data_IF_720189252180
#
_entry.id   IF_720189252180
#
_cell.length_a   1.000
_cell.length_b   1.000
_cell.length_c   1.000
_cell.angle_alpha   90.00
_cell.angle_beta   90.00
_cell.angle_gamma   90.00
#
_symmetry.space_group_name_H-M   'P 1'
#
loop_
_entity.id
_entity.type
_entity.pdbx_description
1 polymer ?
#
# COMPACT_ATOMS: atom_id res chain seq x y z
N UNK A 1 -5.06 -30.08 -29.60
CA UNK A 1 -4.76 -31.57 -28.39
C UNK A 1 -3.85 -30.46 -27.37
N UNK A 2 -2.50 -30.01 -27.98
CA UNK A 2 -1.53 -29.08 -27.21
C UNK A 2 -2.15 -27.34 -26.67
N UNK A 3 -2.66 -26.94 -27.61
CA UNK A 3 -3.56 -26.02 -27.36
C UNK A 3 -4.34 -25.73 -26.04
N UNK A 4 -5.55 -26.73 -26.70
CA UNK A 4 -6.33 -27.15 -25.88
C UNK A 4 -6.14 -27.26 -24.48
N UNK A 5 -5.10 -28.19 -24.19
CA UNK A 5 -4.46 -28.62 -22.69
C UNK A 5 -4.07 -27.59 -22.19
N UNK A 6 -3.35 -26.38 -22.74
CA UNK A 6 -2.68 -25.09 -22.37
C UNK A 6 -3.88 -23.94 -21.67
N UNK A 7 -4.86 -23.89 -22.52
CA UNK A 7 -5.72 -23.21 -21.78
C UNK A 7 -6.87 -23.95 -20.81
N UNK A 8 -6.93 -25.25 -20.93
CA UNK A 8 -7.61 -25.72 -19.60
C UNK A 8 -6.59 -25.03 -18.52
N UNK A 9 -5.30 -25.54 -18.09
CA UNK A 9 -4.32 -25.24 -17.34
C UNK A 9 -4.12 -23.84 -16.89
N UNK A 10 -4.66 -23.03 -17.67
CA UNK A 10 -4.56 -21.37 -17.30
C UNK A 10 -5.92 -20.99 -16.76
N UNK A 11 -6.94 -21.47 -17.10
CA UNK A 11 -8.28 -21.89 -16.62
C UNK A 11 -8.07 -22.11 -15.01
N UNK A 12 -7.72 -23.50 -15.01
CA UNK A 12 -7.86 -23.92 -14.06
C UNK A 12 -6.83 -22.93 -12.85
N UNK A 13 -6.03 -22.91 -13.25
CA UNK A 13 -5.35 -22.15 -12.34
C UNK A 13 -5.86 -20.81 -11.95
N UNK A 14 -6.74 -19.86 -12.62
CA UNK A 14 -7.41 -18.78 -12.55
C UNK A 14 -8.19 -19.02 -11.83
N UNK A 15 -9.03 -20.02 -11.52
CA UNK A 15 -9.96 -20.37 -10.98
C UNK A 15 -9.65 -20.75 -9.36
N UNK A 16 -8.45 -21.04 -9.28
CA UNK A 16 -7.86 -21.68 -8.08
C UNK A 16 -7.56 -20.01 -7.31
N UNK A 17 -7.10 -19.14 -7.86
CA UNK A 17 -6.41 -17.80 -7.40
C UNK A 17 -7.76 -17.46 -6.80
N UNK A 18 -9.25 -16.91 -8.12
CA UNK A 18 -10.15 -16.56 -7.80
C UNK A 18 -10.82 -16.94 -6.56
N UNK A 19 -10.82 -18.39 -6.09
CA UNK A 19 -11.44 -19.33 -4.99
C UNK A 19 -10.55 -18.68 -3.78
N UNK A 20 -9.11 -18.32 -4.17
CA UNK A 20 -8.07 -17.93 -2.58
C UNK A 20 -8.24 -16.60 -2.38
N UNK A 21 -8.64 -15.71 -3.43
CA UNK A 21 -9.22 -14.25 -3.11
C UNK A 21 -10.37 -14.28 -2.17
N UNK A 22 -11.75 -15.41 -2.84
CA UNK A 22 -12.59 -15.21 -2.54
C UNK A 22 -12.71 -15.77 -0.32
N UNK A 23 -12.33 -16.60 -0.86
CA UNK A 23 -12.00 -17.39 0.74
C UNK A 23 -10.96 -15.97 1.68
N UNK A 24 -10.40 -15.46 0.77
CA UNK A 24 -9.37 -14.59 1.91
C UNK A 24 -10.61 -13.02 2.10
N UNK A 25 -11.26 -13.19 1.09
CA UNK A 25 -12.17 -11.57 1.30
C UNK A 25 -13.28 -11.85 2.41
N UNK A 26 -13.85 -13.50 2.26
CA UNK A 26 -14.53 -13.76 3.39
C UNK A 26 -14.05 -13.76 5.14
N UNK A 27 -12.89 -14.55 4.97
CA UNK A 27 -12.28 -14.28 6.32
C UNK A 27 -11.54 -13.39 6.62
N UNK A 28 -11.19 -11.89 6.27
CA UNK A 28 -11.52 -10.84 6.32
C UNK A 28 -12.31 -10.21 6.89
N UNK A 29 -13.82 -10.19 5.94
CA UNK A 29 -14.52 -9.42 5.81
C UNK A 29 -15.58 -9.89 7.73
N UNK A 30 -15.62 -11.39 7.58
CA UNK A 30 -15.84 -12.39 8.61
C UNK A 30 -14.95 -11.44 10.33
N UNK A 31 -13.52 -11.49 10.18
CA UNK A 31 -12.76 -11.42 11.31
C UNK A 31 -13.30 -9.31 11.51
N UNK A 32 -13.40 -8.80 10.76
CA UNK A 32 -13.87 -7.50 11.03
C UNK A 32 -14.90 -7.22 11.38
N UNK A 33 -15.65 -7.55 10.43
CA UNK A 33 -17.24 -7.96 11.37
C UNK A 33 -16.97 -8.20 12.81
N UNK A 34 -16.71 -9.31 13.18
CA UNK A 34 -16.78 -10.00 14.48
C UNK A 34 -16.15 -8.82 15.74
N UNK A 35 -15.06 -8.45 14.86
CA UNK A 35 -14.11 -7.34 15.82
C UNK A 35 -14.93 -5.74 16.59
N UNK A 36 -15.57 -5.54 15.17
CA UNK A 36 -16.42 -4.24 15.50
C UNK A 36 -18.39 -4.30 16.30
N UNK A 37 -18.12 -5.70 16.57
CA UNK A 37 -19.22 -6.78 17.01
C UNK A 37 -18.98 -6.71 18.04
N UNK A 38 -17.95 -7.06 18.51
CA UNK A 38 -17.36 -7.46 20.10
C UNK A 38 -16.75 -6.23 20.80
N UNK A 39 -16.59 -4.76 20.10
CA UNK A 39 -15.89 -3.29 20.55
C UNK A 39 -17.16 -3.38 21.55
N UNK A 40 -16.26 -2.20 22.48
CA UNK A 40 -16.68 -1.72 22.97
C UNK A 40 -18.01 -0.56 22.98
N UNK A 41 -18.77 -0.42 23.68
CA UNK A 41 -19.80 0.68 23.27
C UNK A 41 -21.23 0.36 22.34
N UNK A 42 -22.38 1.21 22.25
CA UNK A 42 -23.44 1.06 21.40
C UNK A 42 -23.09 1.78 19.95
N UNK A 43 -23.15 1.22 19.20
CA UNK A 43 -23.04 1.91 18.02
C UNK A 43 -24.02 3.10 17.44
N UNK A 44 -25.70 2.83 18.48
CA UNK A 44 -26.44 3.60 17.97
C UNK A 44 -26.51 4.97 18.71
N UNK A 45 -25.86 4.73 20.43
CA UNK A 45 -25.48 5.75 20.76
C UNK A 45 -24.36 6.91 20.56
N UNK A 46 -23.31 6.01 19.68
CA UNK A 46 -22.28 6.84 18.90
C UNK A 46 -22.57 7.47 17.74
N UNK A 47 -23.55 7.16 16.93
CA UNK A 47 -24.01 7.43 15.81
C UNK A 47 -24.74 8.71 16.20
N UNK A 48 -25.47 8.79 17.21
CA UNK A 48 -26.65 10.33 18.13
C UNK A 48 -25.12 11.11 18.68
N UNK A 49 -24.47 11.25 19.60
CA UNK A 49 -23.13 11.81 19.89
C UNK A 49 -22.76 12.13 18.87
N UNK A 50 -22.02 11.53 17.96
CA UNK A 50 -21.54 12.20 16.90
C UNK A 50 -22.05 13.36 15.81
N UNK A 51 -23.65 13.22 16.20
CA UNK A 51 -24.41 13.88 15.60
C UNK A 51 -24.66 15.56 16.68
N UNK A 52 -24.35 15.22 17.79
CA UNK A 52 -24.22 16.30 18.91
C UNK A 52 -25.71 16.21 19.92
N UNK A 53 -26.11 14.95 19.48
CA UNK A 53 -27.59 14.48 20.45
C UNK A 53 -27.29 13.85 21.58
N UNK A 54 -27.61 13.93 22.56
CA UNK A 54 -27.59 12.66 23.61
C UNK A 54 -29.06 12.02 23.62
N UNK A 55 -28.76 10.83 23.09
CA UNK A 55 -30.38 9.86 22.41
C UNK A 55 -30.91 9.41 24.07
N UNK A 56 -32.26 9.19 24.21
CA UNK A 56 -33.23 8.68 25.08
C UNK A 56 -33.16 7.32 25.18
N UNK A 57 -33.22 6.40 25.84
CA UNK A 57 -33.00 5.25 25.63
C UNK A 57 -34.38 4.51 25.29
N UNK A 58 -35.60 5.21 24.92
CA UNK A 58 -36.75 4.70 24.08
C UNK A 58 -35.67 5.05 22.79
N UNK A 59 -35.44 5.95 22.01
CA UNK A 59 -34.65 6.26 21.16
C UNK A 59 -33.64 5.56 20.19
N UNK A 60 -33.05 4.70 21.10
CA UNK A 60 -31.48 4.09 21.55
C UNK A 60 -32.17 2.46 21.07
N UNK A 61 -33.27 2.23 21.76
CA UNK A 61 -34.07 0.45 21.25
C UNK A 61 -34.76 0.50 20.29
N UNK A 62 -35.00 1.57 19.58
CA UNK A 62 -36.05 2.02 18.43
C UNK A 62 -34.98 1.77 17.94
N UNK A 63 -34.22 2.91 17.40
CA UNK A 63 -33.02 2.77 16.37
C UNK A 63 -32.67 1.15 16.29
N UNK A 64 -31.81 0.79 17.02
CA UNK A 64 -31.28 -0.61 17.06
C UNK A 64 -32.34 -1.56 16.46
N UNK A 65 -33.92 -1.26 16.75
CA UNK A 65 -34.80 -2.64 16.23
C UNK A 65 -34.72 -2.04 14.55
N UNK A 66 -34.94 -0.82 14.63
CA UNK A 66 -35.02 -0.45 12.80
C UNK A 66 -33.47 -0.51 12.07
N UNK A 67 -32.46 -1.13 12.70
CA UNK A 67 -31.18 -1.12 12.35
C UNK A 67 -30.92 -2.82 12.19
N UNK A 68 -31.92 -4.00 12.96
CA UNK A 68 -31.58 -4.77 12.91
C UNK A 68 -30.43 -5.37 14.05
N UNK A 69 -29.88 -4.82 15.06
CA UNK A 69 -28.44 -4.85 15.54
C UNK A 69 -28.85 -5.90 16.67
N UNK A 70 -30.48 -6.05 17.22
CA UNK A 70 -30.80 -7.05 18.05
C UNK A 70 -30.92 -8.85 17.36
N UNK A 71 -30.75 -8.61 16.15
CA UNK A 71 -30.56 -9.71 15.43
C UNK A 71 -29.16 -10.60 15.90
N UNK A 72 -29.59 -12.27 15.66
CA UNK A 72 -28.63 -12.75 15.87
C UNK A 72 -27.43 -12.33 15.10
N UNK A 73 -25.95 -12.73 15.72
CA UNK A 73 -24.81 -12.21 15.24
C UNK A 73 -24.42 -12.56 13.44
N UNK A 74 -24.99 -13.92 13.16
CA UNK A 74 -24.57 -14.65 11.79
C UNK A 74 -25.86 -13.71 11.02
N UNK A 75 -26.95 -13.67 11.26
CA UNK A 75 -28.04 -12.89 10.79
C UNK A 75 -27.40 -11.72 10.30
N UNK A 76 -27.03 -10.58 10.96
CA UNK A 76 -26.37 -9.33 10.68
C UNK A 76 -25.45 -9.33 9.84
N UNK A 77 -24.57 -10.55 9.89
CA UNK A 77 -22.80 -10.48 9.51
C UNK A 77 -23.75 -11.08 7.81
N UNK A 78 -24.70 -12.06 7.66
CA UNK A 78 -24.91 -12.04 6.30
C UNK A 78 -25.99 -11.16 5.46
N UNK A 79 -27.01 -10.06 5.82
CA UNK A 79 -27.14 -9.37 5.82
C UNK A 79 -26.15 -8.44 5.56
N UNK A 80 -25.11 -7.68 6.24
CA UNK A 80 -24.04 -6.91 5.79
C UNK A 80 -23.60 -7.64 4.83
N UNK A 81 -23.07 -8.50 4.50
CA UNK A 81 -22.23 -9.30 3.19
C UNK A 81 -22.87 -8.93 2.14
N UNK A 82 -24.47 -9.72 2.16
CA UNK A 82 -25.17 -9.19 1.05
C UNK A 82 -25.27 -8.21 0.33
N UNK A 83 -25.45 -6.92 1.29
CA UNK A 83 -25.48 -5.38 1.16
C UNK A 83 -24.12 -5.05 0.18
N UNK A 84 -23.16 -5.79 0.76
CA UNK A 84 -21.53 -4.91 0.33
C UNK A 84 -21.68 -5.95 -0.92
N UNK A 85 -21.77 -6.92 -1.33
CA UNK A 85 -22.17 -7.75 -2.75
C UNK A 85 -22.88 -6.84 -3.53
N UNK A 86 -23.33 -5.76 -2.92
CA UNK A 86 -24.04 -5.24 -3.94
C UNK A 86 -23.82 -4.06 -4.40
N UNK A 87 -22.05 -3.46 -3.46
CA UNK A 87 -22.07 -2.28 -3.59
C UNK A 87 -22.52 -1.52 -2.46
N UNK A 88 -23.48 -1.70 -1.48
CA UNK A 88 -23.70 -0.64 -0.51
C UNK A 88 -23.42 -1.53 0.76
N UNK A 89 -22.09 -0.56 1.53
CA UNK A 89 -21.11 -0.47 2.38
C UNK A 89 -22.03 0.35 3.99
N UNK A 90 -22.87 0.77 3.83
CA UNK A 90 -23.90 1.41 4.91
C UNK A 90 -23.38 2.84 4.55
N UNK A 91 -24.20 3.28 5.62
CA UNK A 91 -23.95 5.00 5.98
C UNK A 91 -22.61 4.97 7.05
N UNK A 92 -21.86 5.96 7.07
CA UNK A 92 -21.23 6.84 8.21
C UNK A 92 -21.82 7.26 9.19
N UNK A 93 -21.88 6.76 10.13
CA UNK A 93 -22.22 6.86 11.55
C UNK A 93 -21.91 8.83 11.79
N UNK A 94 -20.73 8.88 11.64
CA UNK A 94 -20.35 10.71 11.95
C UNK A 94 -20.14 11.33 11.13
N UNK A 95 -20.15 10.96 9.42
CA UNK A 95 -20.03 11.57 8.12
C UNK A 95 -22.03 12.17 7.72
N UNK A 96 -22.40 10.95 7.95
CA UNK A 96 -24.04 10.76 7.75
C UNK A 96 -24.00 10.42 6.11
N UNK A 97 -22.83 10.15 5.32
CA UNK A 97 -22.71 9.69 3.96
C UNK A 97 -22.54 8.40 3.47
N UNK A 98 -22.86 7.61 2.22
CA UNK A 98 -22.56 6.41 1.84
C UNK A 98 -21.17 6.31 1.82
N UNK A 99 -20.46 4.96 2.77
CA UNK A 99 -19.22 4.86 2.96
C UNK A 99 -18.44 4.86 1.59
N UNK A 100 -19.42 4.11 0.54
CA UNK A 100 -18.56 4.12 -0.47
C UNK A 100 -18.25 5.09 -1.18
N UNK A 101 -19.20 6.52 -1.06
CA UNK A 101 -18.67 7.71 -1.42
C UNK A 101 -17.29 8.46 -0.96
N UNK A 102 -17.75 7.95 0.51
CA UNK A 102 -16.13 8.60 0.90
C UNK A 102 -15.11 8.08 0.73
N UNK A 103 -15.38 6.39 0.46
CA UNK A 103 -13.95 5.82 0.12
C UNK A 103 -13.41 6.40 -1.12
N UNK A 104 -14.43 6.46 -2.58
CA UNK A 104 -13.64 6.60 -3.44
C UNK A 104 -13.73 7.94 -3.50
N UNK A 105 -14.23 9.47 -2.84
CA UNK A 105 -13.32 10.23 -3.16
C UNK A 105 -12.37 10.06 -2.28
N UNK A 106 -11.50 9.86 -1.25
CA UNK A 106 -10.32 9.56 -0.67
C UNK A 106 -9.36 8.48 -1.67
N UNK A 107 -9.89 7.75 -2.57
CA UNK A 107 -9.40 6.63 -2.94
C UNK A 107 -7.65 7.15 -3.87
N UNK A 108 -8.35 8.42 -4.64
CA UNK A 108 -7.33 9.22 -5.44
C UNK A 108 -6.52 10.04 -4.57
N UNK A 109 -6.72 10.83 -3.45
CA UNK A 109 -5.50 11.10 -2.80
C UNK A 109 -4.35 10.58 -2.63
N UNK A 110 -5.06 9.18 -2.02
CA UNK A 110 -3.99 7.89 -1.39
C UNK A 110 -3.13 7.03 -2.51
N UNK A 111 -4.02 7.49 -3.83
CA UNK A 111 -2.75 6.56 -4.91
C UNK A 111 -2.02 8.15 -5.41
N UNK A 112 -2.32 9.10 -5.49
CA UNK A 112 -1.42 10.53 -6.04
C UNK A 112 0.01 10.27 -4.56
N UNK A 113 -0.97 10.18 -3.81
CA UNK A 113 0.39 10.20 -2.24
C UNK A 113 1.18 9.03 -2.77
N UNK A 114 0.86 7.98 -3.37
CA UNK A 114 1.69 6.18 -3.22
C UNK A 114 2.63 6.85 -4.60
N UNK A 115 1.94 7.07 -5.56
CA UNK A 115 2.93 7.08 -6.94
C UNK A 115 4.15 8.18 -6.37
N UNK A 116 3.35 9.38 -6.34
CA UNK A 116 4.42 10.21 -5.79
C UNK A 116 5.95 10.04 -5.19
N UNK A 117 5.70 9.17 -3.91
CA UNK A 117 6.50 8.67 -2.77
C UNK A 117 7.33 7.53 -3.46
N UNK A 118 6.71 6.58 -4.86
CA UNK A 118 7.09 5.73 -5.24
C UNK A 118 8.34 6.05 -6.05
N UNK A 119 7.86 7.31 -6.93
CA UNK A 119 8.72 7.94 -7.80
C UNK A 119 9.79 8.75 -7.31
N UNK A 120 9.68 9.46 -5.68
CA UNK A 120 11.06 10.21 -4.89
C UNK A 120 11.66 8.52 -4.14
N UNK A 121 10.71 7.92 -4.29
CA UNK A 121 11.84 6.70 -3.76
C UNK A 121 12.87 5.90 -4.57
N UNK A 122 12.22 5.88 -5.75
CA UNK A 122 12.95 4.88 -7.32
C UNK A 122 14.08 6.40 -7.50
N UNK A 123 13.80 7.56 -7.62
CA UNK A 123 14.64 8.63 -7.78
C UNK A 123 16.19 9.25 -6.75
N UNK A 124 15.65 8.48 -5.37
CA UNK A 124 17.01 8.35 -4.52
C UNK A 124 17.45 6.95 -4.05
N UNK A 125 16.60 5.39 -4.52
CA UNK A 125 17.34 4.44 -4.17
C UNK A 125 17.89 3.96 -4.85
N UNK A 126 18.05 4.01 -6.67
CA UNK A 126 18.55 3.19 -8.12
C UNK A 126 19.74 4.44 -8.06
N UNK A 127 19.92 5.71 -7.37
CA UNK A 127 21.19 5.82 -7.96
C UNK A 127 22.27 5.58 -6.97
N UNK A 128 21.78 5.80 -5.65
CA UNK A 128 22.40 5.88 -4.18
C UNK A 128 22.71 3.82 -4.22
N UNK A 129 22.00 2.86 -4.86
CA UNK A 129 22.39 1.85 -4.63
C UNK A 129 23.27 0.95 -5.77
N UNK A 130 23.18 2.09 -6.69
CA UNK A 130 24.60 1.50 -7.83
C UNK A 130 25.50 2.43 -7.57
N UNK A 131 25.77 3.31 -6.94
CA UNK A 131 26.50 4.11 -6.71
C UNK A 131 28.05 3.40 -5.60
N UNK A 132 27.03 2.87 -4.81
CA UNK A 132 27.23 2.02 -3.97
C UNK A 132 27.86 0.72 -4.09
N UNK A 133 27.07 0.17 -5.03
CA UNK A 133 27.70 -1.31 -5.69
C UNK A 133 28.82 -0.97 -6.81
N UNK A 134 28.62 0.18 -7.19
CA UNK A 134 30.18 0.21 -7.95
C UNK A 134 31.36 0.88 -7.05
N UNK A 135 31.06 1.43 -6.44
CA UNK A 135 32.22 1.97 -5.22
C UNK A 135 31.93 0.93 -3.92
N UNK A 136 31.86 -0.56 -4.47
CA UNK A 136 32.19 -1.40 -3.47
C UNK A 136 33.39 -1.23 -2.44
N UNK A 137 33.23 -1.72 -1.09
CA UNK A 137 34.29 -1.27 -0.48
C UNK A 137 35.20 -0.07 -0.30
N UNK A 138 34.64 0.71 -1.11
CA UNK A 138 34.93 2.47 -0.28
C UNK A 138 33.93 3.10 -0.14
N UNK A 139 34.82 4.52 0.68
CA UNK A 139 34.20 5.60 1.70
C UNK A 139 32.81 6.07 1.42
N UNK A 140 32.46 5.53 -0.13
CA UNK A 140 30.69 6.41 -1.05
C UNK A 140 30.21 5.25 -0.28
N UNK A 141 30.53 3.47 -0.43
CA UNK A 141 29.66 2.23 -0.06
C UNK A 141 29.20 2.49 1.35
N UNK A 142 30.42 2.89 2.41
CA UNK A 142 30.09 3.31 3.77
C UNK A 142 29.09 4.21 4.40
N UNK A 143 29.46 5.42 3.39
CA UNK A 143 28.65 6.38 3.84
C UNK A 143 27.02 5.96 3.17
N UNK A 144 26.83 5.51 2.11
CA UNK A 144 25.55 5.30 1.58
C UNK A 144 25.32 3.79 2.83
N UNK A 145 25.52 2.89 2.87
CA UNK A 145 25.00 2.18 3.85
C UNK A 145 24.91 2.79 5.61
N UNK A 146 26.15 3.42 5.70
CA UNK A 146 25.41 4.50 7.14
C UNK A 146 24.10 5.24 6.98
N UNK A 147 23.96 5.85 5.78
CA UNK A 147 22.95 6.66 6.12
C UNK A 147 21.29 5.98 5.69
N UNK A 148 21.73 4.37 5.22
CA UNK A 148 20.21 3.54 4.86
C UNK A 148 20.40 2.84 6.43
N UNK A 149 21.38 2.94 7.09
CA UNK A 149 20.84 2.01 8.18
C UNK A 149 20.72 3.07 9.05
N UNK A 150 20.85 4.52 9.33
CA UNK A 150 20.14 5.29 10.08
C UNK A 150 18.73 5.79 9.45
N UNK A 151 18.31 5.48 8.02
CA UNK A 151 17.06 5.82 8.08
C UNK A 151 16.06 4.23 8.12
N UNK A 152 16.57 3.28 7.95
CA UNK A 152 15.96 2.36 8.01
C UNK A 152 15.80 2.06 9.86
N UNK A 153 16.41 2.45 10.64
CA UNK A 153 16.05 2.81 12.29
C UNK A 153 15.46 3.69 12.53
N UNK A 154 14.98 4.85 11.61
CA UNK A 154 14.23 5.80 12.43
C UNK A 154 12.49 5.57 12.05
N UNK A 155 11.78 5.69 12.63
CA UNK A 155 10.53 6.07 12.51
C UNK A 155 9.76 7.19 11.72
N UNK A 156 8.30 6.30 10.28
CA UNK A 156 8.53 7.25 9.39
C UNK A 156 7.69 8.30 10.18
N UNK A 157 6.95 8.36 11.55
CA UNK A 157 6.43 9.63 11.62
C UNK A 157 7.46 10.17 12.32
N UNK A 158 8.40 10.19 12.70
CA UNK A 158 9.57 10.84 13.19
C UNK A 158 10.31 11.77 12.20
N UNK A 159 10.60 11.21 11.34
CA UNK A 159 10.82 11.81 9.94
C UNK A 159 10.25 12.77 9.44
N UNK A 160 8.76 12.40 9.02
CA UNK A 160 8.03 13.18 8.70
C UNK A 160 7.59 14.53 9.73
N UNK A 161 7.66 14.46 11.28
CA UNK A 161 7.55 15.34 12.06
C UNK A 161 8.98 16.28 11.74
N UNK A 162 10.21 15.92 12.19
CA UNK A 162 11.38 16.69 11.90
C UNK A 162 11.28 17.16 10.18
N UNK A 163 11.07 16.82 9.29
CA UNK A 163 10.52 17.44 8.06
C UNK A 163 9.59 18.53 8.22
N UNK A 164 8.23 18.59 8.83
CA UNK A 164 7.51 19.18 8.82
C UNK A 164 7.87 20.63 9.73
N UNK A 165 8.83 20.42 10.88
CA UNK A 165 9.63 21.01 11.79
C UNK A 165 10.50 22.30 10.92
N UNK A 166 11.24 21.43 10.27
CA UNK A 166 12.29 22.13 9.02
C UNK A 166 11.27 23.07 8.21
N UNK A 167 10.81 22.83 7.44
CA UNK A 167 10.19 22.86 5.72
C UNK A 167 8.91 23.66 5.77
N UNK A 168 8.08 23.64 7.11
CA UNK A 168 6.82 24.13 7.46
C UNK A 168 6.81 25.15 8.56
N UNK A 169 7.53 25.25 9.60
CA UNK A 169 7.70 25.91 10.36
C UNK A 169 9.13 26.85 10.57
N UNK A 170 10.15 26.73 10.22
CA UNK A 170 11.34 27.18 10.31
C UNK A 170 11.61 28.12 8.92
N UNK A 171 11.92 27.19 7.87
CA UNK A 171 11.61 27.40 6.48
C UNK A 171 10.72 28.25 5.36
N UNK A 172 9.39 27.75 6.03
CA UNK A 172 8.48 28.22 5.73
C UNK A 172 8.05 27.74 4.44
N UNK A 173 8.57 26.89 3.35
CA UNK A 173 8.39 27.07 2.13
C UNK A 173 7.57 25.85 1.91
N UNK A 174 6.55 25.09 2.93
CA UNK A 174 5.59 24.10 2.40
C UNK A 174 4.59 24.65 3.41
N UNK A 175 3.39 24.19 3.11
CA UNK A 175 2.59 24.49 4.07
C UNK A 175 1.99 23.22 4.87
N UNK A 176 1.65 23.47 6.13
CA UNK A 176 1.56 22.26 7.37
C UNK A 176 0.24 21.50 6.97
N UNK A 177 -1.00 22.10 6.75
CA UNK A 177 -1.92 21.27 6.16
C UNK A 177 -1.62 20.48 4.84
N UNK A 178 -1.53 19.44 4.36
CA UNK A 178 -1.51 19.14 2.48
C UNK A 178 -3.51 19.05 2.53
N UNK A 179 -3.16 19.19 0.82
CA UNK A 179 -4.69 19.28 0.29
C UNK A 179 -4.17 18.32 -0.74
N UNK A 180 -4.94 17.31 -1.87
CA UNK A 180 -4.84 16.67 -2.39
C UNK A 180 -4.58 17.31 -3.96
N UNK A 181 -5.13 18.88 -4.22
CA UNK A 181 -5.28 19.67 -5.37
C UNK A 181 -4.01 20.10 -5.64
N UNK A 182 -3.02 20.22 -4.48
CA UNK A 182 -1.45 21.09 -4.72
C UNK A 182 -0.34 20.14 -4.84
N UNK A 183 0.36 20.07 -5.14
CA UNK A 183 1.44 19.74 -5.37
C UNK A 183 2.50 19.73 -4.23
N UNK A 184 2.62 21.47 -3.67
CA UNK A 184 3.35 21.89 -3.07
C UNK A 184 3.17 21.04 -1.72
N UNK A 185 1.52 20.58 -1.42
CA UNK A 185 1.59 20.41 -0.39
C UNK A 185 1.44 19.03 0.33
N UNK A 186 1.45 18.55 -1.26
CA UNK A 186 1.59 16.65 -1.25
C UNK A 186 3.23 16.11 -0.76
N UNK A 187 3.72 17.03 -1.19
CA UNK A 187 5.55 17.00 -1.79
C UNK A 187 6.26 16.32 -0.06
N UNK A 188 6.08 17.41 0.89
CA UNK A 188 6.44 16.68 2.10
C UNK A 188 6.01 15.34 2.94
N UNK A 189 4.73 15.10 2.88
CA UNK A 189 4.15 13.54 2.65
C UNK A 189 4.74 12.45 1.94
N UNK A 190 5.10 12.98 0.95
CA UNK A 190 5.43 12.01 -0.34
C UNK A 190 6.86 12.11 0.00
N UNK A 191 7.73 12.75 0.42
CA UNK A 191 9.37 12.62 0.51
C UNK A 191 9.24 12.34 2.01
N UNK A 192 8.66 12.13 2.94
CA UNK A 192 8.41 11.53 4.26
C UNK A 192 8.46 9.80 4.20
N UNK A 193 7.80 9.29 3.15
CA UNK A 193 7.33 8.11 2.78
C UNK A 193 8.47 7.72 2.02
N UNK A 194 9.35 8.16 0.82
CA UNK A 194 9.96 8.01 0.57
C UNK A 194 11.25 7.79 0.42
N UNK A 195 11.67 8.87 1.97
CA UNK A 195 12.77 8.71 2.58
C UNK A 195 13.16 7.44 3.31
N UNK A 196 11.75 7.18 4.06
CA UNK A 196 11.47 6.11 4.99
C UNK A 196 11.99 4.58 4.31
N UNK A 197 11.38 4.47 2.86
CA UNK A 197 11.36 3.33 1.92
C UNK A 197 12.70 3.39 1.06
N UNK A 198 13.45 4.31 0.68
CA UNK A 198 14.30 4.36 0.21
C UNK A 198 15.52 4.27 1.03
N UNK A 199 15.78 4.22 2.31
CA UNK A 199 16.54 3.14 2.82
C UNK A 199 16.62 2.19 2.95
N UNK A 200 15.39 1.10 2.65
CA UNK A 200 15.51 -0.46 2.33
C UNK A 200 16.12 -0.71 0.67
N UNK A 201 15.26 -0.03 0.09
CA UNK A 201 15.43 0.05 -1.36
C UNK A 201 17.14 0.38 -2.36
N UNK A 202 17.20 1.08 -1.61
CA UNK A 202 19.20 1.31 -1.87
C UNK A 202 20.09 0.39 -1.71
N UNK A 203 19.82 -0.27 -0.10
CA UNK A 203 20.78 -2.11 0.01
C UNK A 203 19.81 -2.86 -0.85
N UNK A 204 18.67 -3.34 -1.46
CA UNK A 204 18.57 -3.89 -2.33
C UNK A 204 19.29 -3.78 -3.80
N UNK A 205 18.75 -2.66 -4.20
CA UNK A 205 19.39 -2.00 -5.39
C UNK A 205 20.65 -2.52 -5.42
N UNK A 206 21.39 -1.98 -4.29
CA UNK A 206 22.94 -2.35 -3.99
C UNK A 206 23.30 -3.77 -4.01
N UNK A 207 22.39 -4.78 -3.90
CA UNK A 207 22.57 -6.32 -3.80
C UNK A 207 22.58 -6.85 -4.88
N UNK A 208 21.52 -6.62 -5.84
CA UNK A 208 21.00 -7.34 -6.70
C UNK A 208 22.14 -6.71 -8.23
N UNK A 209 22.53 -5.15 -7.69
CA UNK A 209 23.40 -4.76 -8.91
C UNK A 209 25.16 -5.27 -8.72
N UNK A 210 25.41 -6.12 -7.40
CA UNK A 210 26.50 -6.84 -7.18
C UNK A 210 26.40 -8.26 -7.42
N UNK A 211 25.41 -8.81 -7.05
CA UNK A 211 25.20 -9.91 -7.88
C UNK A 211 25.19 -10.12 -9.38
N UNK A 212 24.61 -9.32 -9.92
CA UNK A 212 24.91 -9.33 -11.28
C UNK A 212 25.87 -8.93 -12.21
N UNK A 213 26.66 -7.95 -11.28
CA UNK A 213 28.33 -7.64 -11.41
C UNK A 213 29.26 -8.76 -11.59
N UNK A 214 28.82 -10.17 -10.41
CA UNK A 214 29.62 -11.36 -10.55
C UNK A 214 29.35 -12.43 -11.40
N UNK A 215 28.22 -12.13 -12.62
CA UNK A 215 27.75 -13.04 -13.18
C UNK A 215 28.77 -13.39 -14.43
N UNK A 216 28.50 -14.67 -14.75
CA UNK A 216 30.00 -14.65 -16.11
C UNK A 216 29.86 -13.87 -17.17
N UNK A 217 28.61 -13.39 -17.88
CA UNK A 217 28.50 -12.73 -18.76
C UNK A 217 29.05 -11.11 -18.45
N UNK A 218 28.79 -11.11 -17.06
CA UNK A 218 30.13 -9.57 -16.90
C UNK A 218 31.43 -10.22 -16.97
N UNK A 219 31.97 -11.19 -16.71
CA UNK A 219 33.70 -11.80 -16.59
C UNK A 219 33.52 -11.55 -17.90
N UNK A 220 33.20 -12.21 -18.84
CA UNK A 220 33.17 -12.20 -20.34
C UNK A 220 33.18 -11.37 -20.90
N UNK A 221 32.71 -10.34 -20.87
CA UNK A 221 32.32 -8.85 -21.02
C UNK A 221 33.49 -8.45 -21.10
N UNK A 222 34.28 -8.11 -19.65
CA UNK A 222 35.81 -7.68 -19.31
C UNK A 222 37.08 -8.24 -20.16
N UNK A 223 36.32 -9.48 -20.37
CA UNK A 223 37.90 -9.85 -20.79
C UNK A 223 37.35 -10.17 -22.66
N UNK A 224 36.92 -9.12 -22.81
CA UNK A 224 36.66 -8.90 -24.92
C UNK A 224 36.86 -7.26 -24.27
N UNK A 225 37.61 -6.74 -23.33
CA UNK A 225 37.51 -5.27 -23.22
C UNK A 225 36.55 -4.19 -23.74
N UNK A 226 34.91 -5.19 -23.09
CA UNK A 226 34.22 -4.06 -22.93
C UNK A 226 34.02 -2.74 -21.90
N UNK A 227 34.03 -1.26 -22.06
CA UNK A 227 34.21 -0.39 -20.97
C UNK A 227 32.96 -1.01 -19.73
N UNK A 228 33.93 -0.58 -18.91
CA UNK A 228 32.83 -0.91 -17.28
C UNK A 228 31.09 0.01 -17.74
N UNK A 229 31.06 1.18 -18.20
CA UNK A 229 30.09 1.71 -17.89
C UNK A 229 29.07 1.45 -18.97
N UNK A 230 29.71 0.93 -20.23
CA UNK A 230 29.10 0.11 -20.92
C UNK A 230 28.24 -1.35 -20.70
N UNK A 231 29.26 -2.01 -19.77
CA UNK A 231 28.29 -3.08 -18.91
C UNK A 231 27.61 -2.91 -17.95
N UNK A 232 27.86 -1.86 -17.00
CA UNK A 232 27.14 -1.61 -15.89
C UNK A 232 25.47 -0.79 -16.37
N UNK A 233 25.24 -0.59 -17.54
CA UNK A 233 24.20 0.36 -17.96
C UNK A 233 23.69 -0.47 -18.26
N UNK A 234 23.95 -1.64 -19.94
CA UNK A 234 23.51 -2.09 -20.84
C UNK A 234 23.10 -3.66 -20.62
N UNK A 235 24.27 -4.43 -20.02
CA UNK A 235 24.17 -5.42 -19.33
C UNK A 235 23.53 -6.16 -17.82
N UNK A 236 24.12 -4.97 -16.63
CA UNK A 236 24.01 -5.43 -15.59
C UNK A 236 22.80 -4.81 -14.80
N UNK A 237 22.45 -3.48 -14.81
CA UNK A 237 21.38 -2.24 -14.53
C UNK A 237 19.83 -3.18 -15.19
N UNK A 238 19.95 -3.50 -16.79
CA UNK A 238 18.53 -4.05 -17.01
C UNK A 238 17.94 -5.44 -16.46
N UNK A 239 18.98 -6.43 -15.86
CA UNK A 239 18.63 -7.59 -15.67
C UNK A 239 19.01 -7.28 -13.78
N UNK A 240 19.23 -6.83 -13.19
CA UNK A 240 18.84 -6.15 -11.52
C UNK A 240 17.83 -5.47 -11.57
N UNK A 241 17.44 -4.91 -12.73
CA UNK A 241 16.13 -4.20 -12.20
C UNK A 241 14.37 -5.40 -12.21
N UNK A 242 14.80 -6.71 -12.87
CA UNK A 242 14.01 -7.54 -12.61
C UNK A 242 13.83 -8.22 -11.47
N UNK A 243 14.44 -8.37 -10.44
CA UNK A 243 13.83 -8.90 -9.01
C UNK A 243 13.55 -7.59 -8.50
N UNK A 244 13.81 -6.31 -8.91
CA UNK A 244 13.38 -4.86 -8.20
C UNK A 244 11.90 -5.05 -8.01
N UNK A 245 11.43 -5.06 -9.56
CA UNK A 245 10.26 -4.77 -10.51
C UNK A 245 9.38 -5.45 -9.25
N UNK A 246 9.67 -6.33 -9.41
CA UNK A 246 8.72 -7.57 -8.14
C UNK A 246 8.65 -6.84 -6.66
N UNK A 247 9.43 -6.82 -5.95
CA UNK A 247 9.77 -5.59 -5.27
C UNK A 247 8.87 -4.57 -4.49
N UNK A 248 8.76 -3.96 -5.80
CA UNK A 248 8.36 -2.60 -5.97
C UNK A 248 7.03 -2.98 -6.26
N UNK A 249 6.43 -3.56 -7.21
CA UNK A 249 4.45 -3.97 -7.34
C UNK A 249 4.52 -4.44 -5.70
N UNK A 250 5.14 -5.32 -4.89
CA UNK A 250 4.26 -5.57 -3.32
C UNK A 250 4.50 -4.22 -2.99
N UNK A 251 5.45 -3.43 -3.01
CA UNK A 251 5.42 -2.27 -2.17
C UNK A 251 4.92 -1.30 -2.42
N UNK A 252 3.50 -1.32 -3.63
CA UNK A 252 2.24 -0.95 -3.77
C UNK A 252 1.12 -0.83 -2.64
N UNK A 253 1.16 -2.15 -2.69
CA UNK A 253 0.17 -3.03 -1.87
C UNK A 253 0.68 -2.47 -0.17
N UNK A 254 1.54 -2.54 0.31
CA UNK A 254 1.87 -2.01 1.66
C UNK A 254 2.08 -0.39 2.11
N UNK A 255 2.03 0.43 1.07
CA UNK A 255 1.95 1.81 0.92
C UNK A 255 0.48 2.38 0.82
N UNK A 256 -0.34 1.67 0.31
CA UNK A 256 -1.70 1.84 0.34
C UNK A 256 -2.07 1.52 1.47
N UNK A 257 -1.57 0.59 2.53
CA UNK A 257 -1.76 0.39 4.00
C UNK A 257 -1.05 0.83 4.83
N UNK A 258 -0.02 1.37 4.69
CA UNK A 258 1.01 2.44 5.92
C UNK A 258 0.76 3.26 5.58
N UNK A 259 0.47 3.99 5.07
CA UNK A 259 0.42 6.08 4.44
C UNK A 259 -0.42 6.32 5.82
N UNK A 260 -1.31 5.68 6.69
CA UNK A 260 -1.82 6.45 7.41
C UNK A 260 -1.60 7.40 8.90
N UNK A 261 -0.32 6.82 8.74
CA UNK A 261 0.37 7.91 10.25
C UNK A 261 0.55 9.32 9.18
N UNK A 262 1.35 9.24 7.97
CA UNK A 262 2.10 10.50 7.47
C UNK A 262 0.57 11.13 6.86
N UNK A 263 -0.38 10.47 6.37
CA UNK A 263 -1.65 10.91 6.45
C UNK A 263 -2.06 12.04 7.22
N UNK A 264 -1.93 11.19 8.25
CA UNK A 264 -2.45 12.26 9.63
C UNK A 264 -2.11 12.83 10.01
N UNK A 265 -0.75 12.68 10.27
CA UNK A 265 0.83 14.29 10.52
C UNK A 265 0.90 15.18 9.46
N UNK A 266 0.22 15.31 8.51
CA UNK A 266 -0.06 16.06 7.49
C UNK A 266 -1.30 16.61 7.18
N UNK A 267 -2.24 15.72 7.88
CA UNK A 267 -4.13 16.30 7.54
C UNK A 267 -4.30 16.02 6.21
N UNK A 268 -3.56 14.82 5.24
CA UNK A 268 -3.70 14.84 3.62
C UNK A 268 -4.80 13.92 3.73
N UNK A 269 -5.58 14.57 3.24
CA UNK A 269 -7.26 14.11 2.66
C UNK A 269 -7.06 12.09 2.55
N UNK A 270 -6.46 11.63 2.50
CA UNK A 270 -6.44 10.21 1.99
C UNK A 270 -7.10 8.53 2.88
N UNK A 271 -7.03 7.88 2.32
CA UNK A 271 -7.82 6.62 3.01
C UNK A 271 -7.02 6.42 4.38
N UNK A 272 -6.08 6.44 4.30
CA UNK A 272 -5.92 6.18 5.74
C UNK A 272 -6.08 7.43 6.67
N UNK A 273 -6.02 8.39 6.29
CA UNK A 273 -6.75 9.34 7.50
C UNK A 273 -8.05 9.25 7.88
N UNK A 274 -8.99 8.81 6.77
CA UNK A 274 -10.09 8.59 6.91
C UNK A 274 -9.97 7.33 8.13
N UNK A 275 -9.36 6.17 8.20
CA UNK A 275 -9.21 5.35 8.33
C UNK A 275 -9.49 5.24 10.38
N UNK A 276 -8.25 6.09 10.27
CA UNK A 276 -7.93 6.49 11.43
C UNK A 276 -9.00 7.52 12.09
N UNK A 277 -9.94 8.53 11.46
CA UNK A 277 -10.73 8.87 11.93
C UNK A 277 -12.03 8.21 11.99
N UNK A 278 -12.15 7.25 11.24
CA UNK A 278 -12.94 5.87 11.77
C UNK A 278 -13.45 5.48 12.67
N UNK A 279 -12.30 5.09 13.28
CA UNK A 279 -11.84 4.25 14.61
C UNK A 279 -11.59 5.30 15.67
N UNK A 280 -11.28 6.29 15.54
CA UNK A 280 -11.53 7.32 17.19
C UNK A 280 -12.63 7.81 17.49
N UNK A 281 -13.83 7.80 16.06
CA UNK A 281 -15.65 7.78 16.47
C UNK A 281 -16.37 6.86 16.43
N UNK A 282 -15.24 5.57 16.05
CA UNK A 282 -16.18 4.54 16.47
C UNK A 282 -17.03 4.19 15.60
N UNK A 283 -17.21 4.38 14.43
CA UNK A 283 -17.56 4.40 12.94
C UNK A 283 -17.96 3.37 12.38
N UNK A 284 -18.16 1.66 12.99
CA UNK A 284 -18.29 0.63 12.69
C UNK A 284 -18.03 0.38 10.80
N UNK A 285 -19.56 1.10 10.21
CA UNK A 285 -19.62 0.93 8.90
C UNK A 285 -18.74 1.57 8.21
N UNK A 286 -18.18 2.55 8.83
CA UNK A 286 -16.49 2.98 7.64
C UNK A 286 -15.87 2.44 8.02
N UNK A 287 -15.41 1.71 9.49
CA UNK A 287 -14.17 1.08 9.49
C UNK A 287 -14.20 -0.07 8.59
N UNK A 288 -15.55 -1.40 8.95
CA UNK A 288 -15.83 -2.50 7.86
C UNK A 288 -15.56 -2.03 6.29
N UNK A 289 -16.35 -1.47 5.84
CA UNK A 289 -16.31 -0.79 4.55
C UNK A 289 -15.00 -0.50 4.27
N UNK A 290 -14.04 0.31 4.79
CA UNK A 290 -12.57 0.86 4.55
C UNK A 290 -11.61 -0.71 4.82
N UNK A 291 -11.68 -1.58 5.78
CA UNK A 291 -10.62 -3.01 5.44
C UNK A 291 -11.39 -3.79 3.94
N UNK A 292 -12.58 -4.04 4.07
CA UNK A 292 -13.02 -4.97 2.87
C UNK A 292 -12.13 -3.97 1.13
N UNK A 293 -12.47 -2.49 1.67
CA UNK A 293 -12.13 -2.05 0.32
C UNK A 293 -10.45 -2.26 -0.06
N UNK A 294 -9.52 -2.03 1.62
CA UNK A 294 -8.36 -1.94 1.32
C UNK A 294 -7.82 -3.39 1.00
N UNK A 295 -8.40 -4.31 0.94
CA UNK A 295 -8.22 -5.82 0.90
C UNK A 295 -8.89 -5.83 -0.65
N UNK A 296 -9.51 -5.74 -1.26
CA UNK A 296 -9.65 -5.83 -2.68
C UNK A 296 -8.82 -5.10 -3.32
N UNK A 297 -8.44 -4.12 -2.70
CA UNK A 297 -7.35 -2.88 -3.55
C UNK A 297 -6.01 -3.85 -3.44
N UNK A 298 -5.18 -4.36 -2.14
CA UNK A 298 -4.26 -4.95 -2.21
C UNK A 298 -4.50 -6.55 -3.44
N UNK A 299 -5.72 -7.21 -3.66
CA UNK A 299 -5.69 -8.29 -3.79
C UNK A 299 -5.62 -8.30 -5.69
N UNK A 300 -6.56 -6.93 -5.99
CA UNK A 300 -6.09 -6.06 -7.44
C UNK A 300 -4.62 -6.27 -7.56
N UNK A 301 -3.90 -5.51 -6.32
CA UNK A 301 -2.52 -4.18 -7.29
C UNK A 301 -1.82 -6.13 -6.90
N UNK A 302 -1.87 -7.12 -6.11
CA UNK A 302 -0.85 -8.40 -6.12
C UNK A 302 -1.39 -9.28 -7.47
N UNK A 303 -2.32 -9.19 -7.95
CA UNK A 303 -3.35 -9.56 -9.70
C UNK A 303 -2.20 -9.05 -10.34
N UNK A 304 -2.34 -7.80 -10.60
CA UNK A 304 -1.47 -7.10 -11.15
C UNK A 304 -0.29 -7.05 -11.71
N UNK A 305 0.73 -6.97 -10.40
CA UNK A 305 1.81 -7.46 -10.24
C UNK A 305 1.99 -9.27 -10.28
N UNK A 306 1.36 -10.02 -10.14
CA UNK A 306 1.59 -11.43 -10.72
C UNK A 306 1.38 -11.17 -12.54
N UNK A 307 0.67 -10.45 -12.71
CA UNK A 307 0.42 -10.80 -14.27
C UNK A 307 1.59 -9.82 -15.35
N UNK A 308 2.50 -8.92 -14.16
CA UNK A 308 3.53 -8.35 -14.83
C UNK A 308 4.87 -8.93 -14.63
N UNK A 309 5.01 -10.22 -14.21
CA UNK A 309 6.01 -10.93 -13.88
C UNK A 309 6.15 -11.78 -15.19
N UNK A 310 4.99 -12.30 -15.70
CA UNK A 310 5.02 -13.07 -17.42
C UNK A 310 5.49 -12.67 -18.12
N UNK A 311 5.18 -10.85 -18.03
CA UNK A 311 5.29 -9.39 -19.03
C UNK A 311 7.10 -9.49 -19.07
N UNK A 312 7.23 -9.20 -17.55
CA UNK A 312 8.99 -8.75 -17.46
C UNK A 312 9.83 -9.87 -17.28
N UNK A 313 9.98 -11.08 -17.63
CA UNK A 313 10.88 -11.75 -17.13
C UNK A 313 10.72 -13.52 -18.78
N UNK A 314 10.95 -13.48 -19.45
CA UNK A 314 10.78 -14.34 -20.71
C UNK A 314 11.55 -15.66 -20.34
N UNK A 315 12.59 -15.50 -19.14
CA UNK A 315 12.63 -17.10 -18.85
C UNK A 315 11.50 -17.58 -17.78
N UNK A 316 10.92 -17.19 -17.46
CA UNK A 316 9.69 -17.90 -16.64
C UNK A 316 8.87 -18.23 -17.49
N UNK A 317 9.05 -17.84 -18.56
CA UNK A 317 7.84 -18.21 -20.02
C UNK A 317 8.75 -19.52 -20.70
N UNK A 318 9.55 -19.62 -20.79
CA UNK A 318 10.52 -21.10 -21.24
C UNK A 318 10.38 -22.07 -20.40
N UNK A 319 10.51 -21.57 -18.87
CA UNK A 319 10.03 -22.90 -17.67
C UNK A 319 8.61 -23.38 -17.96
N UNK A 320 7.64 -22.94 -18.32
CA UNK A 320 6.08 -22.92 -18.33
C UNK A 320 6.77 -24.13 -19.85
N UNK A 321 7.14 -23.64 -20.79
CA UNK A 321 7.31 -24.41 -21.89
C UNK A 321 7.95 -25.99 -22.12
N UNK A 322 8.37 -26.20 -20.30
CA UNK A 322 9.44 -27.29 -20.73
C UNK A 322 8.49 -28.24 -19.70
N UNK A 323 7.55 -28.29 -18.94
CA UNK A 323 6.58 -28.74 -18.13
C UNK A 323 5.63 -29.06 -18.65
#
# INVERSE_FOLDING_TARGET
>A
MYKERRIGLEEEKLALRLAQILVVLVGISFVTFLLTYLSPGDPVRNMYTAAGIMPTEELVAETREELGLNDPLPTQYLRWLRNCLRGDFGKSYTLNKPVTELLLGRLWPTVKLTLLSMGLMLLLAVPLGMLSAVYKDRWIDYLVRGLTFVGCAMPNFWVGLLLMLAFCVHIKVFPVISSAGDLRSIFLPALTLALAMSSKYTRQVRTAVLEEMNQDYVVGARARGVRESVILWRNVFPNALLPLITMFGLSVGSLLGGTSVVEVIFSYPGLGNLAVSAITSSDYNLIQGYVLWLALIYMVINLLVDASYGAVDPRMRAKEQIR
#
